data_IF_150779297077
#
_entry.id   IF_150779297077
#
_cell.length_a   1.000
_cell.length_b   1.000
_cell.length_c   1.000
_cell.angle_alpha   90.00
_cell.angle_beta   90.00
_cell.angle_gamma   90.00
#
_symmetry.space_group_name_H-M   'P 1'
#
loop_
_entity.id
_entity.type
_entity.pdbx_description
1 polymer ?
#
# COMPACT_ATOMS: atom_id res chain seq x y z
N UNK A 1 36.58 -30.86 20.53
CA UNK A 1 35.45 -31.09 21.26
C UNK A 1 34.34 -30.40 20.08
N UNK A 2 33.19 -30.84 19.62
CA UNK A 2 32.28 -30.38 18.16
C UNK A 2 31.49 -29.19 19.25
N UNK A 3 31.85 -27.87 19.30
CA UNK A 3 30.72 -26.94 19.50
C UNK A 3 29.42 -27.22 19.13
N UNK A 4 28.54 -27.06 19.91
CA UNK A 4 26.88 -27.00 19.66
C UNK A 4 26.66 -25.51 19.17
N UNK A 5 25.53 -25.40 17.64
CA UNK A 5 25.89 -23.92 17.26
C UNK A 5 24.33 -23.84 18.78
N UNK A 6 24.14 -22.62 18.78
CA UNK A 6 23.27 -21.95 19.46
C UNK A 6 22.13 -22.23 18.31
N UNK A 7 20.78 -22.18 18.52
CA UNK A 7 19.24 -21.77 17.63
C UNK A 7 19.51 -20.41 16.94
N UNK A 8 19.33 -20.45 16.10
CA UNK A 8 19.37 -18.91 15.41
C UNK A 8 18.27 -17.90 16.56
N UNK A 9 17.72 -18.09 17.32
CA UNK A 9 17.11 -16.88 18.28
C UNK A 9 16.84 -18.08 19.42
N UNK A 10 18.26 -17.75 20.44
CA UNK A 10 18.69 -18.52 22.07
C UNK A 10 17.24 -17.60 22.85
N UNK A 11 16.69 -18.39 23.85
CA UNK A 11 15.93 -17.99 24.82
C UNK A 11 16.58 -18.18 26.22
N UNK A 12 16.90 -17.66 27.21
CA UNK A 12 17.21 -18.10 28.30
C UNK A 12 16.94 -19.05 29.03
N UNK A 13 15.28 -19.00 29.19
CA UNK A 13 14.80 -19.75 29.60
C UNK A 13 14.98 -21.45 29.27
N UNK A 14 14.79 -21.53 28.04
CA UNK A 14 15.32 -22.53 27.11
C UNK A 14 16.84 -23.26 27.79
N UNK A 15 17.71 -22.53 27.67
CA UNK A 15 19.16 -23.11 28.23
C UNK A 15 19.31 -22.96 29.91
N UNK A 16 18.28 -22.34 30.82
CA UNK A 16 18.11 -22.63 32.05
C UNK A 16 17.30 -23.85 32.52
N UNK A 17 16.27 -24.21 31.50
CA UNK A 17 15.75 -25.48 31.83
C UNK A 17 16.47 -26.75 31.39
N UNK A 18 17.39 -26.60 29.84
CA UNK A 18 18.27 -27.62 29.58
C UNK A 18 19.44 -27.79 30.84
N UNK A 19 19.74 -27.09 31.21
CA UNK A 19 20.76 -27.03 32.51
C UNK A 19 20.35 -27.67 33.60
N UNK A 20 18.89 -27.55 34.16
CA UNK A 20 18.38 -28.24 35.22
C UNK A 20 18.12 -29.70 34.57
N UNK A 21 17.65 -29.86 33.45
CA UNK A 21 17.81 -31.46 32.49
C UNK A 21 18.67 -32.20 33.19
N UNK A 22 19.69 -31.44 32.66
CA UNK A 22 20.59 -32.43 32.51
C UNK A 22 21.98 -32.38 34.16
N UNK A 23 21.46 -31.63 34.94
CA UNK A 23 21.74 -31.72 36.24
C UNK A 23 20.81 -32.76 37.04
N UNK A 24 19.23 -33.11 36.70
CA UNK A 24 18.84 -34.13 37.03
C UNK A 24 18.99 -35.33 36.60
N UNK A 25 19.09 -35.66 34.82
CA UNK A 25 19.65 -36.67 35.03
C UNK A 25 20.94 -37.10 35.05
N UNK A 26 22.11 -36.76 35.39
CA UNK A 26 23.30 -36.63 35.56
C UNK A 26 23.18 -37.18 37.57
N UNK A 27 22.11 -36.94 38.41
CA UNK A 27 21.54 -37.76 39.18
C UNK A 27 20.90 -38.78 39.57
N UNK A 28 19.99 -39.09 38.40
CA UNK A 28 19.43 -40.02 38.03
C UNK A 28 20.41 -41.20 37.15
N UNK A 29 21.63 -40.99 37.20
CA UNK A 29 22.89 -42.06 37.19
C UNK A 29 22.47 -41.92 35.05
N UNK A 30 21.65 -41.22 34.35
CA UNK A 30 21.82 -41.29 32.83
C UNK A 30 22.81 -41.56 32.17
N UNK A 31 23.68 -42.48 31.34
CA UNK A 31 24.54 -42.26 30.77
C UNK A 31 25.28 -41.19 30.19
N UNK A 32 24.29 -40.79 28.80
CA UNK A 32 24.45 -39.47 28.36
C UNK A 32 24.69 -38.41 29.10
N UNK A 33 24.04 -37.99 30.07
CA UNK A 33 24.33 -37.08 31.05
C UNK A 33 26.17 -37.32 31.70
N UNK A 34 26.06 -38.26 32.18
CA UNK A 34 27.11 -38.89 32.84
C UNK A 34 28.44 -38.34 31.61
N UNK A 35 28.44 -39.00 30.48
CA UNK A 35 29.53 -38.58 29.75
C UNK A 35 29.37 -37.00 28.93
N UNK A 36 28.44 -36.47 29.24
CA UNK A 36 28.04 -35.01 29.05
C UNK A 36 28.96 -34.03 30.20
N UNK A 37 28.66 -34.56 31.12
CA UNK A 37 29.19 -34.05 32.43
C UNK A 37 30.99 -34.26 32.73
N UNK A 38 31.12 -35.46 32.53
CA UNK A 38 32.87 -36.00 32.49
C UNK A 38 33.39 -35.71 31.16
N UNK A 39 32.85 -35.25 30.16
CA UNK A 39 33.80 -34.62 29.11
C UNK A 39 34.05 -33.09 29.43
N UNK A 40 33.72 -32.50 30.28
CA UNK A 40 34.09 -31.01 30.78
C UNK A 40 34.53 -30.74 31.64
N UNK A 41 33.73 -31.28 32.63
CA UNK A 41 34.50 -31.29 34.22
C UNK A 41 35.25 -32.47 34.97
N UNK A 42 35.62 -33.31 34.48
CA UNK A 42 36.08 -34.40 34.99
C UNK A 42 35.25 -35.82 35.47
N UNK A 43 35.82 -36.86 36.08
CA UNK A 43 35.15 -37.33 37.15
C UNK A 43 34.73 -37.02 38.08
N UNK A 44 33.47 -36.39 38.45
CA UNK A 44 32.70 -36.17 39.27
C UNK A 44 31.33 -36.40 39.65
N UNK A 45 31.84 -36.79 41.48
CA UNK A 45 30.85 -37.66 41.97
C UNK A 45 29.23 -37.44 41.83
N UNK A 46 29.58 -35.70 42.38
CA UNK A 46 28.21 -34.88 42.49
C UNK A 46 28.57 -33.45 41.54
N UNK A 47 27.26 -33.02 41.22
CA UNK A 47 27.14 -31.79 40.56
C UNK A 47 26.49 -30.76 41.15
N UNK A 48 26.56 -29.62 41.09
CA UNK A 48 25.96 -28.48 41.36
C UNK A 48 24.74 -27.93 40.17
N UNK A 49 23.59 -27.67 39.93
CA UNK A 49 23.02 -26.92 39.05
C UNK A 49 24.04 -25.47 37.93
N UNK A 50 24.85 -24.83 38.96
CA UNK A 50 25.86 -24.21 38.50
C UNK A 50 26.91 -25.01 37.64
N UNK A 51 27.25 -26.64 37.99
CA UNK A 51 28.23 -27.24 37.18
C UNK A 51 27.17 -27.62 36.01
N UNK A 52 26.18 -28.00 36.04
CA UNK A 52 25.43 -28.40 34.84
C UNK A 52 25.39 -26.71 33.57
N UNK A 53 25.00 -25.81 34.46
CA UNK A 53 25.13 -24.48 33.54
C UNK A 53 26.31 -23.97 32.55
N UNK A 54 27.26 -24.71 34.16
CA UNK A 54 28.78 -24.49 33.25
C UNK A 54 29.01 -25.28 31.94
N UNK A 55 28.35 -26.87 32.13
CA UNK A 55 28.67 -27.63 30.94
C UNK A 55 27.93 -26.84 29.81
N UNK A 56 26.56 -27.08 29.84
CA UNK A 56 26.08 -26.20 28.91
C UNK A 56 26.51 -25.45 28.07
N UNK A 57 27.05 -24.22 29.03
CA UNK A 57 27.82 -22.96 27.91
C UNK A 57 28.89 -23.20 27.66
N UNK A 58 29.68 -24.30 27.86
CA UNK A 58 31.18 -24.82 27.20
C UNK A 58 30.57 -25.60 26.17
N UNK A 59 29.25 -26.53 25.98
CA UNK A 59 28.95 -27.24 24.80
C UNK A 59 28.43 -26.06 23.84
N UNK A 60 28.20 -25.00 24.14
CA UNK A 60 27.87 -23.86 22.97
C UNK A 60 28.78 -22.89 22.59
N UNK A 61 30.42 -23.27 22.99
CA UNK A 61 31.17 -22.56 23.05
C UNK A 61 31.67 -21.51 23.63
N UNK A 62 30.89 -21.69 25.02
CA UNK A 62 30.96 -20.02 25.95
C UNK A 62 32.21 -20.68 27.18
N UNK A 63 33.03 -19.69 27.60
CA UNK A 63 33.91 -20.18 28.49
C UNK A 63 32.93 -19.84 29.73
N UNK A 64 32.16 -19.27 30.06
CA UNK A 64 31.19 -19.17 31.55
C UNK A 64 29.65 -19.29 30.94
N UNK A 65 28.56 -19.58 31.71
CA UNK A 65 27.25 -19.35 31.91
C UNK A 65 26.97 -17.84 32.06
N UNK A 66 27.76 -16.70 32.81
CA UNK A 66 27.65 -15.68 32.66
C UNK A 66 27.90 -15.10 31.27
N UNK A 67 29.01 -15.64 30.34
CA UNK A 67 29.07 -14.87 28.94
C UNK A 67 27.88 -15.48 27.86
N UNK A 68 27.01 -17.00 28.23
CA UNK A 68 26.51 -17.30 27.77
C UNK A 68 24.97 -16.25 27.39
N UNK A 69 25.01 -15.70 28.99
CA UNK A 69 23.55 -15.39 29.51
C UNK A 69 23.56 -14.16 28.69
N UNK A 70 25.16 -13.09 28.93
CA UNK A 70 25.38 -12.08 28.02
C UNK A 70 25.20 -12.11 26.95
N UNK A 71 25.56 -12.80 26.31
CA UNK A 71 25.10 -13.15 24.91
C UNK A 71 23.71 -13.08 24.09
N UNK A 72 23.14 -13.81 25.00
CA UNK A 72 21.88 -14.35 24.31
C UNK A 72 21.06 -12.67 24.67
N UNK A 73 21.32 -12.43 26.12
CA UNK A 73 20.57 -10.97 26.53
C UNK A 73 20.83 -10.04 25.64
N UNK A 74 21.96 -9.88 25.10
CA UNK A 74 22.63 -8.65 23.87
C UNK A 74 22.26 -8.67 22.74
N UNK A 75 21.95 -10.27 22.27
CA UNK A 75 21.34 -10.70 20.81
C UNK A 75 19.57 -10.53 21.18
N UNK A 76 18.92 -10.74 21.93
CA UNK A 76 18.13 -10.61 22.08
C UNK A 76 17.46 -8.89 22.10
N UNK A 77 17.76 -8.00 22.63
CA UNK A 77 18.33 -6.65 22.78
C UNK A 77 18.52 -6.10 21.34
N UNK A 78 19.38 -6.21 20.39
CA UNK A 78 19.14 -6.33 19.17
C UNK A 78 18.40 -6.44 18.40
N UNK A 79 17.57 -7.50 18.44
CA UNK A 79 16.79 -8.13 17.53
C UNK A 79 14.77 -7.45 18.13
N UNK A 80 15.01 -6.69 19.40
CA UNK A 80 14.04 -5.48 19.86
C UNK A 80 14.15 -4.36 19.27
N UNK A 81 15.79 -3.85 18.80
CA UNK A 81 16.17 -2.28 18.79
C UNK A 81 15.61 -3.00 16.74
N UNK A 82 16.62 -3.75 16.54
CA UNK A 82 16.01 -4.16 14.67
C UNK A 82 14.68 -3.31 14.43
N UNK A 83 13.70 -4.45 15.02
CA UNK A 83 12.40 -4.51 14.95
C UNK A 83 11.62 -3.44 15.25
N UNK A 84 11.80 -2.76 16.57
CA UNK A 84 11.66 -0.92 16.72
C UNK A 84 12.25 0.01 15.50
N UNK A 85 13.36 -0.48 14.96
CA UNK A 85 13.55 0.65 14.02
C UNK A 85 12.93 0.55 12.75
N UNK A 86 12.65 -0.90 12.33
CA UNK A 86 12.35 -1.50 10.95
C UNK A 86 10.85 -0.82 11.08
N UNK A 87 9.83 -0.99 12.29
CA UNK A 87 8.44 -0.35 12.59
C UNK A 87 8.60 1.03 12.66
N UNK A 88 9.55 2.01 12.79
CA UNK A 88 9.40 3.64 12.83
C UNK A 88 9.87 3.74 10.92
N UNK A 89 10.57 3.09 10.00
CA UNK A 89 10.68 3.03 9.05
C UNK A 89 9.41 3.30 7.99
N UNK A 90 9.00 1.76 8.83
CA UNK A 90 7.55 1.35 7.85
C UNK A 90 5.90 2.58 8.30
N UNK A 91 6.24 3.06 9.33
CA UNK A 91 6.01 4.73 10.41
C UNK A 91 6.38 5.96 9.25
N UNK A 92 7.21 5.94 8.48
CA UNK A 92 8.04 7.16 8.19
C UNK A 92 8.24 7.77 9.17
N UNK A 93 8.90 7.48 10.67
CA UNK A 93 9.09 8.20 11.45
C UNK A 93 10.86 8.28 11.59
N UNK A 94 11.29 9.02 10.49
CA UNK A 94 12.68 8.83 10.43
C UNK A 94 13.36 9.12 12.23
N UNK A 95 13.30 10.49 12.72
CA UNK A 95 13.43 10.70 13.70
C UNK A 95 13.25 9.59 14.84
N UNK A 96 12.32 8.55 15.09
CA UNK A 96 12.22 7.37 15.66
C UNK A 96 13.55 6.40 15.83
N UNK A 97 13.59 6.21 14.22
CA UNK A 97 14.00 5.86 13.58
C UNK A 97 15.89 6.03 14.07
N UNK A 98 16.11 7.22 14.34
CA UNK A 98 17.62 7.62 14.65
C UNK A 98 17.45 7.61 16.31
N UNK A 99 16.44 7.79 17.15
CA UNK A 99 16.83 7.51 18.40
C UNK A 99 17.04 5.95 18.81
N UNK A 100 16.33 5.08 17.72
CA UNK A 100 16.51 3.66 18.13
C UNK A 100 18.42 3.15 18.02
N UNK A 101 18.46 3.80 16.98
CA UNK A 101 19.93 3.74 16.20
C UNK A 101 20.93 4.56 17.24
N UNK A 102 20.85 5.18 17.69
CA UNK A 102 21.54 5.95 18.57
C UNK A 102 21.99 5.41 19.95
N UNK A 103 20.73 4.55 20.53
CA UNK A 103 20.43 3.65 21.40
C UNK A 103 21.12 2.25 21.54
N UNK A 104 21.17 1.76 20.03
CA UNK A 104 22.29 0.67 19.83
C UNK A 104 22.38 0.86 18.12
N UNK A 105 23.40 1.61 18.16
CA UNK A 105 24.12 1.86 16.49
C UNK A 105 24.52 0.62 15.80
N UNK A 106 24.72 -0.79 16.69
CA UNK A 106 25.55 -2.24 16.15
C UNK A 106 24.59 -2.51 15.47
N UNK A 107 23.17 -1.76 15.47
CA UNK A 107 21.95 -2.78 14.41
C UNK A 107 22.31 -2.28 12.78
N UNK A 108 22.77 -1.13 12.73
CA UNK A 108 23.29 -1.08 11.83
C UNK A 108 24.21 -1.71 10.60
N UNK A 109 25.30 -2.31 11.52
CA UNK A 109 26.22 -3.21 10.75
C UNK A 109 25.95 -4.37 11.65
N UNK A 110 24.64 -4.94 11.17
CA UNK A 110 24.44 -6.32 11.36
C UNK A 110 22.93 -6.87 10.99
N UNK A 111 22.37 -5.95 10.80
CA UNK A 111 20.63 -6.39 9.95
C UNK A 111 21.06 -5.42 8.62
N UNK A 112 20.66 -6.42 7.70
CA UNK A 112 20.67 -6.09 6.09
C UNK A 112 19.84 -4.55 5.82
N UNK A 113 18.18 -5.21 6.67
CA UNK A 113 16.92 -4.34 6.39
C UNK A 113 17.95 -2.75 6.88
N UNK A 114 18.28 -3.00 8.32
CA UNK A 114 18.61 -1.16 8.69
C UNK A 114 19.84 -0.92 7.90
N UNK A 115 20.48 -1.53 7.78
CA UNK A 115 22.06 -1.27 6.80
C UNK A 115 21.25 -0.54 5.26
N UNK A 116 20.23 -1.31 5.00
CA UNK A 116 19.99 -0.86 3.10
C UNK A 116 18.77 0.52 3.67
N UNK A 117 17.92 0.70 4.55
CA UNK A 117 17.26 1.77 5.30
C UNK A 117 18.53 3.25 5.39
N UNK A 118 19.48 2.72 5.75
CA UNK A 118 20.31 3.98 5.94
C UNK A 118 21.19 4.20 5.24
N UNK A 119 20.80 3.06 3.88
CA UNK A 119 22.03 3.45 2.62
C UNK A 119 23.37 3.07 2.87
N UNK A 120 24.10 2.35 4.04
CA UNK A 120 25.01 1.46 4.12
C UNK A 120 25.87 0.82 3.34
N UNK A 121 25.98 0.91 1.96
CA UNK A 121 26.16 -0.02 1.04
C UNK A 121 27.74 -0.93 1.43
N UNK A 122 28.34 -0.85 2.27
CA UNK A 122 29.87 -1.44 2.43
C UNK A 122 29.10 -2.20 3.49
N UNK A 123 28.20 -2.37 4.44
CA UNK A 123 28.08 -3.37 5.26
C UNK A 123 26.60 -3.99 4.35
N UNK A 124 26.01 -3.56 3.34
CA UNK A 124 25.33 -4.15 2.92
C UNK A 124 25.88 -5.36 1.90
N UNK A 125 26.94 -4.95 1.05
CA UNK A 125 28.05 -5.97 0.37
C UNK A 125 28.59 -6.53 1.02
N UNK A 126 28.94 -6.31 2.48
CA UNK A 126 29.66 -7.49 3.61
C UNK A 126 28.52 -8.03 3.99
N UNK A 127 27.32 -8.14 4.50
CA UNK A 127 26.33 -8.97 4.55
C UNK A 127 25.88 -10.12 3.85
N UNK A 128 25.94 -9.60 2.85
CA UNK A 128 25.55 -10.46 1.51
C UNK A 128 26.56 -11.14 1.31
N UNK A 129 27.81 -10.51 1.38
CA UNK A 129 29.27 -11.85 1.22
C UNK A 129 29.02 -12.80 1.98
N UNK A 130 28.31 -12.49 3.50
CA UNK A 130 28.27 -13.51 3.98
C UNK A 130 27.29 -14.33 4.05
N UNK A 131 26.53 -13.88 3.98
CA UNK A 131 24.94 -14.96 2.79
C UNK A 131 24.03 -14.29 2.23
N UNK A 132 24.34 -14.95 1.32
CA UNK A 132 23.63 -13.96 -0.39
C UNK A 132 22.12 -14.67 0.05
N UNK A 133 21.70 -15.37 1.11
CA UNK A 133 20.40 -15.72 1.06
C UNK A 133 19.58 -14.66 1.62
N UNK A 134 20.31 -13.31 2.36
CA UNK A 134 19.99 -12.15 3.03
C UNK A 134 19.20 -10.90 1.99
N UNK A 135 19.63 -11.63 0.90
CA UNK A 135 18.75 -10.24 -0.51
C UNK A 135 17.56 -10.68 -0.10
N UNK A 136 16.85 -11.79 0.10
CA UNK A 136 15.39 -11.90 0.22
C UNK A 136 14.78 -12.34 1.54
N UNK A 137 15.96 -11.81 2.29
CA UNK A 137 14.79 -11.84 4.26
C UNK A 137 14.10 -11.15 4.20
N UNK A 138 13.10 -11.38 4.52
CA UNK A 138 11.45 -10.44 5.25
C UNK A 138 11.99 -10.78 6.59
N UNK A 139 11.54 -9.05 7.07
CA UNK A 139 11.53 -9.20 8.25
C UNK A 139 10.48 -7.37 8.68
N UNK A 140 10.22 -6.78 9.73
CA UNK A 140 8.79 -5.73 9.57
C UNK A 140 7.52 -6.91 9.96
N UNK A 141 6.91 -5.51 10.19
CA UNK A 141 5.85 -5.94 9.79
C UNK A 141 4.69 -4.74 9.51
N UNK A 142 4.18 -4.74 8.11
CA UNK A 142 4.14 -6.21 7.40
C UNK A 142 5.51 -6.29 7.10
N UNK A 143 6.03 -7.30 6.47
CA UNK A 143 7.17 -8.38 6.57
C UNK A 143 7.78 -7.49 4.46
N UNK A 144 9.06 -7.09 4.62
CA UNK A 144 9.56 -6.74 3.44
C UNK A 144 10.50 -7.53 3.56
N UNK A 145 11.85 -7.00 2.24
CA UNK A 145 12.81 -7.23 1.82
C UNK A 145 13.88 -6.65 2.26
N UNK A 146 15.59 -6.16 2.06
CA UNK A 146 15.82 -4.94 1.89
C UNK A 146 16.07 -4.22 0.99
N UNK A 147 15.31 -4.58 0.08
CA UNK A 147 15.39 -3.06 -1.17
C UNK A 147 14.01 -3.06 -1.02
N UNK A 148 12.55 -2.72 -0.16
CA UNK A 148 11.84 -2.24 -0.16
C UNK A 148 11.70 -1.63 1.06
N UNK A 149 12.46 -1.67 2.08
CA UNK A 149 12.87 -0.81 3.09
C UNK A 149 14.12 0.28 2.62
N UNK A 150 14.83 0.14 1.55
CA UNK A 150 15.34 1.16 1.29
C UNK A 150 14.67 1.98 0.20
N UNK A 151 13.66 1.48 -1.11
CA UNK A 151 12.90 2.43 -1.12
C UNK A 151 12.10 3.40 -0.98
N UNK A 152 11.44 2.87 0.53
CA UNK A 152 10.57 3.42 1.51
C UNK A 152 11.24 3.62 2.49
N UNK A 153 12.53 4.11 2.02
CA UNK A 153 13.12 4.87 3.61
C UNK A 153 12.81 6.29 3.57
N UNK A 154 12.58 6.63 4.90
CA UNK A 154 12.23 8.09 5.48
C UNK A 154 13.35 8.71 5.52
N UNK A 155 15.04 8.26 5.12
CA UNK A 155 15.61 9.05 4.79
C UNK A 155 16.24 9.93 3.57
N UNK A 156 15.37 9.42 2.55
CA UNK A 156 15.50 10.10 1.13
C UNK A 156 15.32 11.29 0.84
N UNK A 157 16.33 12.08 0.49
CA UNK A 157 16.37 13.83 0.32
C UNK A 157 17.09 14.14 1.69
N UNK A 158 17.41 14.11 3.04
CA UNK A 158 18.04 13.80 4.04
C UNK A 158 19.47 14.65 3.87
N UNK A 159 20.32 14.30 2.67
CA UNK A 159 21.52 14.71 2.27
C UNK A 159 22.00 14.20 1.12
N UNK A 160 22.73 15.24 0.40
CA UNK A 160 23.03 14.38 -0.45
C UNK A 160 24.23 13.09 -0.70
N UNK A 161 24.92 13.07 0.71
CA UNK A 161 25.70 11.72 1.19
C UNK A 161 24.99 10.52 1.27
N UNK A 162 23.56 10.93 2.18
CA UNK A 162 22.58 10.15 2.29
C UNK A 162 21.77 9.37 1.06
N UNK A 163 21.45 9.85 -0.17
CA UNK A 163 21.09 9.79 -1.07
C UNK A 163 22.29 9.03 -1.75
N UNK A 164 23.36 9.10 -1.84
CA UNK A 164 24.53 8.69 -2.60
C UNK A 164 24.79 7.38 -2.24
N UNK A 165 24.58 7.24 -0.83
CA UNK A 165 24.54 5.90 -0.10
C UNK A 165 23.58 5.16 -0.40
N UNK A 166 21.94 5.53 -0.12
CA UNK A 166 20.89 4.81 -0.84
C UNK A 166 20.98 4.12 -2.44
N UNK A 167 21.69 5.15 -2.95
CA UNK A 167 21.44 4.61 -4.50
C UNK A 167 22.69 3.52 -4.41
N UNK A 168 24.06 3.39 -3.89
CA UNK A 168 24.87 2.50 -3.31
C UNK A 168 24.65 1.19 -3.05
N UNK A 169 23.40 1.47 -2.17
CA UNK A 169 22.91 0.11 -1.72
C UNK A 169 21.66 -0.42 -2.46
N UNK A 170 20.89 0.41 -3.05
CA UNK A 170 20.33 -0.41 -3.95
C UNK A 170 21.11 -1.19 -5.06
N UNK A 171 21.72 -0.64 -5.62
CA UNK A 171 22.87 -1.37 -6.78
C UNK A 171 23.27 -2.70 -6.07
N UNK A 172 23.73 -2.43 -4.97
CA UNK A 172 24.22 -3.62 -4.00
C UNK A 172 23.38 -5.07 -4.16
N UNK A 173 22.20 -4.54 -3.50
CA UNK A 173 21.00 -5.44 -3.51
C UNK A 173 20.56 -6.11 -4.64
N UNK A 174 20.59 -5.71 -5.92
CA UNK A 174 20.32 -5.79 -7.04
C UNK A 174 21.39 -6.48 -7.96
N UNK A 175 22.63 -5.67 -7.57
CA UNK A 175 24.09 -7.24 -8.10
C UNK A 175 23.67 -8.61 -7.60
N UNK A 176 23.39 -8.48 -6.50
CA UNK A 176 22.86 -9.52 -5.57
C UNK A 176 22.32 -10.51 -6.03
N UNK A 177 21.12 -10.04 -6.60
CA UNK A 177 20.08 -10.84 -7.32
C UNK A 177 18.54 -10.54 -5.95
N UNK A 178 18.79 -9.02 -5.67
CA UNK A 178 17.39 -8.76 -5.31
C UNK A 178 16.31 -8.49 -6.29
N UNK A 179 14.95 -8.81 -6.28
CA UNK A 179 14.19 -8.73 -6.86
C UNK A 179 13.26 -7.39 -7.16
N UNK A 180 13.68 -6.77 -8.35
CA UNK A 180 13.17 -5.18 -8.62
C UNK A 180 11.66 -5.31 -8.86
N UNK A 181 11.01 -6.47 -9.15
CA UNK A 181 9.65 -6.63 -8.88
C UNK A 181 9.11 -7.01 -7.46
N UNK A 182 9.88 -6.63 -6.41
CA UNK A 182 9.41 -7.21 -4.91
C UNK A 182 8.47 -6.11 -4.51
N UNK A 183 7.18 -6.95 -4.03
CA UNK A 183 6.19 -6.01 -3.15
C UNK A 183 6.12 -6.16 -1.92
N UNK A 184 5.05 -5.10 -0.97
CA UNK A 184 5.18 -5.20 0.09
C UNK A 184 3.91 -6.29 0.86
N UNK A 185 4.54 -6.60 1.91
CA UNK A 185 3.53 -8.15 2.78
C UNK A 185 1.87 -7.59 2.65
N UNK A 186 1.22 -6.41 2.46
CA UNK A 186 0.03 -5.92 2.91
C UNK A 186 -0.97 -5.18 2.05
N UNK A 187 0.23 -4.51 1.23
CA UNK A 187 -0.83 -3.74 0.03
C UNK A 187 -0.34 -4.23 -1.30
N UNK A 188 0.88 -5.08 -1.30
CA UNK A 188 0.84 -5.55 -2.35
C UNK A 188 2.02 -4.47 -3.56
N UNK A 189 2.00 -3.56 -3.19
CA UNK A 189 2.43 -2.69 -4.12
C UNK A 189 4.00 -2.23 -4.08
N UNK A 190 4.68 -2.13 -5.04
CA UNK A 190 6.30 -2.78 -5.65
C UNK A 190 7.08 -1.80 -5.38
N UNK A 191 8.31 -1.73 -5.57
CA UNK A 191 9.59 -1.19 -4.68
C UNK A 191 9.32 0.15 -5.82
N UNK A 192 9.05 -0.03 -7.32
CA UNK A 192 9.14 1.41 -8.20
C UNK A 192 8.29 2.49 -7.80
N UNK A 193 6.90 1.55 -7.35
CA UNK A 193 5.87 2.69 -6.53
C UNK A 193 6.56 3.69 -5.52
N UNK A 194 7.23 3.51 -4.58
CA UNK A 194 7.80 3.87 -3.75
C UNK A 194 8.62 4.81 -4.01
N UNK A 195 9.43 4.47 -5.21
CA UNK A 195 10.68 5.73 -5.71
C UNK A 195 9.99 6.66 -7.05
N UNK A 196 8.47 6.47 -7.37
CA UNK A 196 7.92 7.16 -8.44
C UNK A 196 6.72 7.97 -8.17
N UNK A 197 6.09 6.65 -7.84
CA UNK A 197 4.52 7.11 -7.07
C UNK A 197 3.85 8.22 -5.57
N UNK A 198 5.13 7.24 -4.38
CA UNK A 198 5.00 8.28 -3.23
C UNK A 198 5.82 9.50 -2.86
N UNK A 199 6.73 9.22 -3.89
CA UNK A 199 8.20 10.29 -3.93
C UNK A 199 8.79 10.08 -5.02
N UNK A 200 9.49 11.08 -5.83
CA UNK A 200 9.77 10.80 -6.65
C UNK A 200 11.64 11.30 -6.87
N UNK A 201 12.27 9.73 -6.58
CA UNK A 201 13.55 8.85 -6.11
C UNK A 201 14.25 8.53 -7.69
N UNK A 202 14.39 9.44 -8.57
CA UNK A 202 14.42 9.02 -10.06
C UNK A 202 15.91 8.04 -10.10
N UNK A 203 16.96 8.23 -9.88
CA UNK A 203 18.24 7.82 -8.97
C UNK A 203 17.79 5.97 -9.14
N UNK A 204 17.16 5.80 -8.11
CA UNK A 204 16.76 4.40 -7.88
C UNK A 204 15.71 4.00 -8.87
N UNK A 205 14.74 4.85 -9.21
CA UNK A 205 13.46 4.28 -9.96
C UNK A 205 14.35 3.96 -11.57
N UNK A 206 15.20 4.60 -11.99
CA UNK A 206 15.93 4.21 -13.05
C UNK A 206 16.87 2.89 -13.11
N UNK A 207 17.12 2.86 -12.06
CA UNK A 207 17.92 1.42 -11.11
C UNK A 207 17.32 0.34 -11.17
N UNK A 208 16.00 0.41 -10.43
CA UNK A 208 15.00 -0.52 -10.90
C UNK A 208 14.75 -0.51 -11.96
N UNK A 209 14.10 -0.10 -12.69
CA UNK A 209 13.55 -0.07 -14.08
C UNK A 209 14.82 -0.73 -15.20
N UNK A 210 16.04 -0.25 -15.29
CA UNK A 210 17.40 -0.99 -15.41
C UNK A 210 17.55 -2.68 -15.55
N UNK A 211 17.21 -2.63 -14.05
CA UNK A 211 16.85 -4.46 -13.45
C UNK A 211 16.27 -4.49 -13.75
N UNK A 212 14.93 -4.60 -14.91
CA UNK A 212 13.64 -5.28 -15.11
C UNK A 212 12.40 -4.93 -14.12
N UNK A 213 12.73 -4.07 -13.47
CA UNK A 213 11.14 -3.43 -12.72
C UNK A 213 10.37 -2.92 -13.72
N UNK A 214 8.88 -3.96 -13.45
CA UNK A 214 7.68 -3.59 -14.44
C UNK A 214 7.38 -2.53 -14.47
N UNK A 215 7.55 -1.12 -15.22
CA UNK A 215 7.08 -0.08 -15.60
C UNK A 215 5.32 0.03 -15.64
N UNK A 216 4.50 -1.26 -16.10
CA UNK A 216 3.32 -1.29 -15.95
C UNK A 216 2.51 -2.04 -15.08
N UNK A 217 2.77 -1.93 -13.48
CA UNK A 217 2.70 -2.71 -12.44
C UNK A 217 1.15 -2.00 -11.54
N UNK A 218 0.81 -0.95 -12.12
CA UNK A 218 -0.41 -0.66 -12.04
C UNK A 218 -1.04 0.06 -10.84
N UNK A 219 0.18 0.28 -10.24
CA UNK A 219 -0.16 1.39 -8.81
C UNK A 219 1.80 2.18 -9.29
N UNK A 220 2.40 2.50 -9.81
CA UNK A 220 3.44 3.48 -10.06
C UNK A 220 3.07 4.30 -10.99
N UNK A 221 2.29 4.36 -12.00
CA UNK A 221 2.03 5.60 -12.84
C UNK A 221 0.77 6.13 -12.43
N UNK A 222 0.09 5.35 -11.84
CA UNK A 222 -1.58 6.02 -11.27
C UNK A 222 -0.82 7.24 -9.75
N UNK A 223 0.28 6.47 -9.37
CA UNK A 223 0.14 7.55 -8.01
C UNK A 223 1.86 8.70 -8.60
N UNK A 224 2.61 8.55 -9.72
CA UNK A 224 2.93 9.78 -10.54
C UNK A 224 2.15 10.57 -10.39
N UNK A 225 0.98 10.20 -11.32
CA UNK A 225 0.02 10.68 -11.68
C UNK A 225 -0.43 11.99 -10.76
N UNK A 226 -1.28 11.00 -9.99
CA UNK A 226 -2.10 11.96 -8.83
C UNK A 226 -0.55 12.77 -8.06
N UNK A 227 0.17 12.60 -7.98
CA UNK A 227 1.30 13.42 -7.09
C UNK A 227 1.77 14.48 -8.30
N UNK A 228 1.54 14.15 -9.15
CA UNK A 228 2.03 15.40 -10.32
C UNK A 228 3.34 14.93 -10.62
N UNK A 229 4.00 13.65 -10.24
CA UNK A 229 6.08 13.59 -10.10
C UNK A 229 6.10 13.71 -11.96
N UNK A 230 6.38 14.80 -12.65
CA UNK A 230 6.39 15.14 -14.21
C UNK A 230 7.71 13.74 -14.36
N UNK A 231 8.83 14.57 -13.96
CA UNK A 231 9.76 13.68 -14.06
C UNK A 231 9.83 12.04 -14.24
N UNK A 232 9.01 11.34 -13.01
CA UNK A 232 9.06 10.01 -12.71
C UNK A 232 7.97 9.68 -14.28
N UNK A 233 6.85 10.38 -13.88
CA UNK A 233 6.01 9.90 -14.98
C UNK A 233 6.66 10.31 -16.86
N UNK A 234 7.66 10.84 -16.84
CA UNK A 234 8.42 10.80 -18.28
C UNK A 234 9.62 9.61 -18.39
N UNK A 235 10.41 8.94 -16.71
CA UNK A 235 10.76 8.22 -16.91
C UNK A 235 9.85 6.60 -17.51
N UNK A 236 9.11 6.49 -16.54
CA UNK A 236 8.09 5.34 -16.83
C UNK A 236 7.93 5.13 -18.24
N UNK A 237 7.42 6.83 -19.02
CA UNK A 237 7.46 6.29 -20.55
C UNK A 237 8.18 6.11 -21.00
N UNK A 238 9.58 6.56 -20.76
CA UNK A 238 10.64 6.54 -21.78
C UNK A 238 10.73 4.64 -21.44
N UNK A 239 10.56 4.13 -20.53
CA UNK A 239 10.90 2.54 -19.67
C UNK A 239 9.33 1.79 -20.08
N UNK A 240 8.47 2.71 -21.11
CA UNK A 240 7.35 1.79 -22.26
C UNK A 240 6.19 1.19 -20.95
N UNK A 241 5.70 2.12 -20.03
CA UNK A 241 4.85 1.74 -19.37
C UNK A 241 3.33 2.42 -20.60
N UNK A 242 2.53 1.25 -19.94
CA UNK A 242 0.84 1.02 -20.90
C UNK A 242 0.01 1.80 -20.13
N UNK A 243 -0.09 2.96 -20.56
CA UNK A 243 -1.13 3.99 -19.72
C UNK A 243 -2.37 3.96 -19.63
N UNK A 244 -2.89 2.40 -20.88
CA UNK A 244 -3.97 1.78 -21.26
C UNK A 244 -4.65 0.88 -20.32
N UNK A 245 -3.11 0.00 -19.41
CA UNK A 245 -3.34 -1.11 -18.54
C UNK A 245 -4.07 -0.79 -17.82
N UNK A 246 -5.19 -1.52 -17.05
CA UNK A 246 -6.19 -1.45 -16.02
C UNK A 246 -4.96 -2.41 -14.79
N UNK A 247 -5.00 -1.65 -13.87
CA UNK A 247 -4.42 -1.99 -12.41
C UNK A 247 -5.41 -3.45 -11.82
N UNK A 248 -5.26 -3.87 -10.71
CA UNK A 248 -5.75 -4.85 -10.03
C UNK A 248 -7.32 -4.51 -9.95
N UNK A 249 -7.44 -3.33 -9.73
CA UNK A 249 -9.20 -3.10 -9.50
C UNK A 249 -9.50 -2.33 -10.71
N UNK A 250 -8.80 -2.85 -11.78
CA UNK A 250 -9.47 -2.79 -13.08
C UNK A 250 -9.57 -1.41 -13.24
N UNK A 251 -9.49 -0.43 -12.91
CA UNK A 251 -9.09 1.13 -13.44
C UNK A 251 -7.69 1.50 -14.28
N UNK A 252 -7.61 2.20 -15.24
CA UNK A 252 -6.94 2.80 -15.66
C UNK A 252 -6.23 4.16 -14.83
N UNK A 253 -4.69 4.31 -15.11
CA UNK A 253 -4.38 5.79 -14.27
C UNK A 253 -5.21 6.66 -14.51
N UNK A 254 -5.85 6.95 -16.09
CA UNK A 254 -7.07 8.31 -15.83
C UNK A 254 -8.21 7.91 -15.32
N UNK A 255 -8.68 6.97 -15.08
CA UNK A 255 -9.96 6.57 -14.66
C UNK A 255 -9.90 6.77 -13.18
N UNK A 256 -8.58 6.26 -12.68
CA UNK A 256 -8.36 6.34 -10.94
C UNK A 256 -8.05 7.61 -10.55
N UNK A 257 -7.76 8.78 -11.24
CA UNK A 257 -7.39 9.92 -10.38
C UNK A 257 -9.25 10.85 -10.67
N UNK A 258 -10.04 10.31 -11.71
CA UNK A 258 -11.18 10.16 -11.81
C UNK A 258 -11.91 10.33 -10.55
N UNK A 259 -11.82 9.50 -9.31
CA UNK A 259 -12.57 9.19 -8.34
C UNK A 259 -12.43 10.43 -7.30
N UNK A 260 -11.65 11.83 -7.35
CA UNK A 260 -12.01 12.69 -6.60
C UNK A 260 -12.76 13.78 -7.00
N UNK A 261 -13.58 14.10 -6.43
CA UNK A 261 -14.81 15.01 -6.36
C UNK A 261 -14.44 16.24 -7.72
N UNK A 262 -13.37 16.75 -7.24
CA UNK A 262 -13.21 17.65 -8.20
C UNK A 262 -11.59 18.02 -8.58
N UNK A 263 -11.92 16.85 -9.69
CA UNK A 263 -10.01 16.90 -10.56
C UNK A 263 -9.63 17.72 -10.38
N UNK A 264 -10.48 19.02 -10.76
CA UNK A 264 -9.20 20.80 -11.12
C UNK A 264 -8.72 21.13 -9.95
N UNK A 265 -9.17 20.65 -8.98
CA UNK A 265 -8.65 21.80 -7.68
C UNK A 265 -7.93 20.55 -6.59
N UNK A 266 -8.28 19.66 -6.97
CA UNK A 266 -7.26 18.54 -6.08
C UNK A 266 -6.22 18.77 -5.74
N UNK A 267 -5.67 18.55 -4.69
CA UNK A 267 -4.33 18.71 -4.20
C UNK A 267 -3.52 20.09 -5.09
N UNK A 268 -3.96 21.15 -4.57
CA UNK A 268 -3.66 22.69 -5.57
C UNK A 268 -3.86 22.37 -7.10
N UNK A 269 -4.55 21.67 -7.79
CA UNK A 269 -4.34 21.27 -9.56
C UNK A 269 -3.10 20.24 -9.33
N UNK A 270 -2.66 20.01 -8.32
CA UNK A 270 -1.52 18.25 -8.88
C UNK A 270 -2.35 17.43 -9.27
N UNK A 271 -3.29 16.96 -9.71
CA UNK A 271 -4.24 15.61 -9.86
C UNK A 271 -4.58 16.29 -11.29
N UNK A 272 -4.95 17.79 -11.90
CA UNK A 272 -5.33 18.02 -12.94
C UNK A 272 -3.97 18.07 -13.78
N UNK A 273 -2.96 18.58 -13.48
CA UNK A 273 -1.51 18.65 -14.10
C UNK A 273 -1.38 16.85 -14.67
N UNK A 274 -1.74 15.70 -13.46
CA UNK A 274 -1.26 14.62 -13.65
C UNK A 274 -2.30 14.48 -14.92
N UNK A 275 -3.53 14.21 -15.16
CA UNK A 275 -4.35 13.60 -15.59
C UNK A 275 -4.41 14.37 -16.93
N UNK A 276 -4.07 15.58 -16.89
CA UNK A 276 -3.63 16.20 -18.39
C UNK A 276 -2.53 15.92 -18.91
N UNK A 277 -1.46 15.33 -18.16
CA UNK A 277 -0.08 14.75 -18.78
C UNK A 277 -0.66 13.17 -19.01
N UNK A 278 -1.13 12.56 -18.18
CA UNK A 278 -1.83 11.19 -18.79
C UNK A 278 -2.36 11.28 -20.26
N UNK A 279 -3.34 12.52 -20.24
CA UNK A 279 -4.37 12.46 -22.15
C UNK A 279 -3.07 13.00 -22.92
N UNK A 280 -2.50 13.87 -22.86
CA UNK A 280 -1.24 14.21 -23.53
C UNK A 280 -0.34 13.23 -23.71
N UNK A 281 0.00 12.24 -23.28
CA UNK A 281 0.62 11.36 -23.60
C UNK A 281 0.10 9.87 -24.27
N UNK A 282 -1.35 9.80 -24.57
CA UNK A 282 -1.64 8.50 -24.90
C UNK A 282 -2.52 7.83 -24.47
N UNK A 283 -3.18 8.70 -22.97
CA UNK A 283 -3.95 7.60 -21.97
C UNK A 283 -5.41 7.98 -22.76
N UNK A 284 -5.89 6.59 -23.05
CA UNK A 284 -7.52 6.97 -23.95
C UNK A 284 -8.59 6.91 -22.85
N UNK A 285 -9.33 7.89 -23.04
CA UNK A 285 -10.53 7.71 -21.99
C UNK A 285 -11.59 6.98 -22.46
N UNK A 286 -11.38 6.09 -23.38
CA UNK A 286 -12.12 5.26 -23.78
C UNK A 286 -12.19 3.53 -23.05
N UNK A 287 -11.05 3.53 -22.72
CA UNK A 287 -10.89 2.43 -22.27
C UNK A 287 -12.07 1.81 -21.03
N UNK A 288 -12.96 0.73 -21.27
CA UNK A 288 -13.45 0.47 -20.33
C UNK A 288 -12.61 0.09 -18.65
N UNK A 289 -13.46 0.93 -17.62
CA UNK A 289 -12.84 0.46 -16.27
C UNK A 289 -13.31 0.44 -15.04
N UNK A 290 -13.68 0.12 -14.16
CA UNK A 290 -13.95 -0.03 -12.98
C UNK A 290 -14.74 -1.24 -13.01
N UNK A 291 -16.10 -1.61 -11.92
CA UNK A 291 -16.65 -2.53 -12.02
C UNK A 291 -18.11 -2.45 -13.21
N UNK A 292 -18.14 -1.17 -13.26
CA UNK A 292 -19.47 -1.31 -14.42
C UNK A 292 -18.93 -0.69 -15.34
N UNK A 293 -17.37 -1.36 -16.00
CA UNK A 293 -17.01 -1.24 -17.42
C UNK A 293 -16.85 -0.12 -18.06
N UNK A 294 -16.90 1.42 -17.68
CA UNK A 294 -17.37 2.66 -17.84
C UNK A 294 -16.19 3.48 -18.65
N UNK A 295 -16.00 4.49 -19.57
CA UNK A 295 -15.42 5.05 -20.28
C UNK A 295 -15.28 6.44 -19.55
N UNK A 296 -14.22 7.24 -19.35
CA UNK A 296 -13.79 8.14 -18.31
C UNK A 296 -15.06 9.53 -18.76
N UNK A 297 -15.54 9.27 -19.76
CA UNK A 297 -16.94 10.45 -19.66
C UNK A 297 -18.28 9.81 -18.46
N UNK A 298 -18.38 8.75 -18.65
CA UNK A 298 -19.42 8.13 -18.28
C UNK A 298 -19.11 8.82 -16.11
N UNK A 299 -18.04 8.13 -15.66
CA UNK A 299 -17.34 8.79 -14.30
C UNK A 299 -17.43 9.84 -14.19
N UNK A 300 -17.15 10.66 -15.44
CA UNK A 300 -16.85 12.51 -14.93
C UNK A 300 -18.46 12.86 -15.21
N UNK A 301 -18.76 12.33 -15.99
CA UNK A 301 -20.45 12.78 -16.18
C UNK A 301 -21.33 12.72 -14.37
N UNK A 302 -21.50 11.32 -13.95
CA UNK A 302 -22.23 10.69 -13.03
C UNK A 302 -21.49 11.91 -11.62
N UNK A 303 -20.21 11.91 -11.53
CA UNK A 303 -19.52 12.93 -10.62
C UNK A 303 -19.72 14.03 -10.56
N UNK A 304 -19.89 14.88 -11.29
CA UNK A 304 -19.84 16.03 -11.76
C UNK A 304 -19.05 16.93 -11.92
N UNK A 305 -18.15 16.19 -12.46
CA UNK A 305 -16.46 17.02 -12.71
C UNK A 305 -16.79 17.75 -13.88
N UNK A 306 -15.90 18.98 -13.51
CA UNK A 306 -16.30 20.37 -13.90
C UNK A 306 -15.98 20.43 -15.58
N UNK A 307 -16.50 21.40 -16.12
CA UNK A 307 -16.85 21.27 -17.68
C UNK A 307 -15.20 21.55 -18.20
N UNK A 308 -14.28 21.80 -17.40
CA UNK A 308 -12.43 21.75 -18.12
C UNK A 308 -12.18 20.22 -18.16
N UNK A 309 -12.45 19.48 -17.29
CA UNK A 309 -12.56 17.84 -17.46
C UNK A 309 -13.09 17.16 -18.44
N UNK A 310 -14.33 17.54 -18.63
CA UNK A 310 -15.04 17.19 -19.96
C UNK A 310 -14.85 17.20 -21.26
N UNK A 311 -14.49 18.46 -21.22
CA UNK A 311 -13.76 19.28 -22.66
C UNK A 311 -12.27 18.71 -22.97
N UNK A 312 -11.36 18.42 -21.72
CA UNK A 312 -10.60 17.90 -22.42
C UNK A 312 -10.37 16.40 -22.31
N UNK A 313 -11.65 15.61 -21.85
CA UNK A 313 -11.82 14.25 -21.89
C UNK A 313 -12.10 14.10 -23.68
N UNK A 314 -13.20 15.16 -24.06
CA UNK A 314 -13.92 15.14 -25.33
C UNK A 314 -13.07 15.35 -26.49
N UNK A 315 -11.72 16.80 -26.26
CA UNK A 315 -10.90 16.97 -27.38
C UNK A 315 -9.62 15.72 -27.17
N UNK A 316 -9.58 14.98 -26.27
CA UNK A 316 -8.70 13.77 -26.41
C UNK A 316 -9.65 12.29 -26.85
N UNK A 317 -10.35 12.54 -27.82
CA UNK A 317 -11.15 11.63 -28.36
C UNK A 317 -11.98 10.72 -27.64
N UNK A 318 -12.75 11.20 -26.79
CA UNK A 318 -13.32 10.06 -25.50
C UNK A 318 -14.95 10.43 -26.57
N UNK A 319 -15.72 9.06 -26.13
CA UNK A 319 -16.80 9.38 -27.16
C UNK A 319 -17.76 9.47 -26.62
N UNK A 320 -18.58 10.74 -26.47
CA UNK A 320 -20.26 11.30 -26.14
C UNK A 320 -20.95 10.43 -26.48
N UNK A 321 -21.06 9.45 -27.26
CA UNK A 321 -22.12 8.53 -26.99
C UNK A 321 -21.69 6.87 -26.79
N UNK A 322 -20.68 6.72 -26.10
CA UNK A 322 -20.23 5.65 -25.65
C UNK A 322 -21.19 4.87 -24.78
N UNK A 323 -21.55 3.87 -24.27
CA UNK A 323 -22.60 2.67 -23.66
C UNK A 323 -22.24 2.25 -22.74
N UNK A 324 -22.44 1.86 -21.78
CA UNK A 324 -22.25 0.82 -20.50
C UNK A 324 -22.70 0.08 -20.77
N UNK A 325 -22.81 -0.96 -20.50
CA UNK A 325 -23.55 -2.68 -20.47
C UNK A 325 -24.65 -2.34 -20.31
N UNK A 326 -25.18 -1.30 -18.98
CA UNK A 326 -26.55 -1.10 -18.74
C UNK A 326 -27.40 -0.16 -19.85
N UNK A 327 -26.64 0.07 -20.81
CA UNK A 327 -27.27 0.83 -22.09
C UNK A 327 -27.15 2.42 -21.49
N UNK A 328 -26.45 2.96 -20.29
CA UNK A 328 -26.55 4.30 -20.39
C UNK A 328 -25.12 5.20 -21.10
N UNK A 329 -25.60 6.28 -21.45
CA UNK A 329 -24.73 6.76 -21.90
C UNK A 329 -24.34 7.95 -20.93
N UNK A 330 -23.21 8.71 -21.04
CA UNK A 330 -22.50 9.98 -20.36
C UNK A 330 -23.41 11.01 -20.22
N UNK A 331 -24.44 11.20 -21.48
CA UNK A 331 -25.41 12.38 -21.04
C UNK A 331 -26.21 11.46 -20.23
N UNK A 332 -26.84 10.41 -19.97
CA UNK A 332 -28.01 9.96 -19.15
C UNK A 332 -27.61 10.14 -17.95
N UNK A 333 -26.22 9.38 -17.45
CA UNK A 333 -25.64 9.95 -16.03
C UNK A 333 -26.00 11.30 -15.37
N UNK A 334 -25.46 12.22 -16.34
CA UNK A 334 -25.15 13.22 -15.91
C UNK A 334 -26.89 13.87 -15.84
N UNK A 335 -28.00 13.43 -16.53
CA UNK A 335 -29.23 13.96 -16.21
C UNK A 335 -29.92 13.26 -15.03
N UNK A 336 -29.24 12.06 -15.03
CA UNK A 336 -30.05 11.10 -13.75
C UNK A 336 -29.33 11.57 -12.22
N UNK A 337 -27.93 12.75 -12.61
CA UNK A 337 -26.89 12.86 -11.08
C UNK A 337 -27.44 14.40 -11.19
N UNK A 338 -28.62 14.84 -11.97
CA UNK A 338 -28.84 16.42 -11.51
C UNK A 338 -27.77 17.24 -12.09
N UNK A 339 -27.13 17.05 -13.15
CA UNK A 339 -25.64 17.69 -13.69
C UNK A 339 -26.41 18.03 -15.15
N UNK A 340 -27.55 19.43 -15.52
CA UNK A 340 -27.86 19.81 -16.17
C UNK A 340 -26.76 20.70 -16.70
N UNK A 341 -25.50 21.06 -16.58
CA UNK A 341 -24.96 21.69 -16.96
C UNK A 341 -23.95 20.76 -18.06
N UNK A 342 -23.80 19.94 -17.21
CA UNK A 342 -22.53 18.40 -18.08
C UNK A 342 -23.39 17.96 -19.03
N UNK A 343 -24.95 17.98 -18.81
CA UNK A 343 -25.82 17.37 -20.21
C UNK A 343 -25.63 18.54 -21.30
N UNK A 344 -25.80 19.41 -20.95
CA UNK A 344 -26.42 20.28 -22.40
C UNK A 344 -24.32 20.49 -22.65
N UNK A 345 -23.44 20.08 -22.07
CA UNK A 345 -21.68 19.98 -22.46
C UNK A 345 -22.16 18.51 -23.61
N UNK A 346 -22.85 17.93 -23.44
CA UNK A 346 -22.65 16.81 -24.29
C UNK A 346 -23.06 16.97 -25.33
N UNK A 347 -24.73 17.71 -24.98
CA UNK A 347 -25.41 18.04 -26.11
C UNK A 347 -24.46 18.94 -27.26
N UNK A 348 -23.66 19.54 -26.83
CA UNK A 348 -23.17 20.87 -27.50
C UNK A 348 -21.67 19.74 -28.60
N UNK A 349 -21.50 18.83 -27.97
CA UNK A 349 -20.67 17.90 -28.16
C UNK A 349 -20.87 17.00 -29.03
N UNK A 350 -22.81 17.12 -29.00
CA UNK A 350 -23.45 16.36 -30.55
C UNK A 350 -23.90 14.41 -29.67
N UNK A 351 -24.17 14.48 -28.78
CA UNK A 351 -24.37 13.61 -27.55
C UNK A 351 -25.90 12.95 -28.31
N UNK A 352 -26.41 12.01 -28.64
CA UNK A 352 -27.80 11.63 -28.94
C UNK A 352 -28.21 11.71 -27.44
N UNK A 353 -29.60 12.24 -27.30
CA UNK A 353 -30.33 12.41 -26.45
C UNK A 353 -31.73 11.52 -26.91
N UNK A 354 -32.38 10.83 -25.45
CA UNK A 354 -33.47 10.17 -25.76
C UNK A 354 -34.01 10.71 -24.21
N UNK A 355 -35.25 10.17 -24.93
CA UNK A 355 -36.89 10.22 -23.96
C UNK A 355 -36.21 9.27 -22.18
N UNK A 356 -35.99 9.94 -21.25
CA UNK A 356 -36.16 10.12 -19.91
C UNK A 356 -37.70 9.11 -19.75
N UNK A 357 -37.08 7.55 -19.44
CA UNK A 357 -37.71 6.61 -18.84
C UNK A 357 -38.50 7.15 -17.01
N UNK A 358 -39.51 6.56 -16.90
CA UNK A 358 -39.75 6.84 -15.43
C UNK A 358 -38.69 6.90 -13.92
N UNK A 359 -37.93 5.65 -14.38
CA UNK A 359 -36.75 5.62 -13.68
C UNK A 359 -35.87 6.99 -13.94
N UNK A 360 -35.52 7.21 -15.27
CA UNK A 360 -35.02 7.97 -15.29
C UNK A 360 -35.26 9.63 -14.68
N UNK A 361 -36.58 9.91 -15.02
CA UNK A 361 -36.81 10.81 -14.19
C UNK A 361 -36.92 11.30 -12.22
N UNK A 362 -37.12 9.69 -11.91
CA UNK A 362 -36.35 9.53 -10.72
C UNK A 362 -35.41 10.25 -10.27
N UNK A 363 -34.68 9.34 -10.91
CA UNK A 363 -32.98 9.61 -10.33
C UNK A 363 -32.73 10.98 -10.72
N UNK A 364 -33.44 11.90 -11.97
CA UNK A 364 -32.63 12.49 -11.90
C UNK A 364 -33.64 14.09 -11.00
N UNK A 365 -34.80 13.44 -10.48
CA UNK A 365 -35.46 14.36 -9.36
C UNK A 365 -34.45 14.45 -8.38
N UNK A 366 -33.88 12.82 -7.56
CA UNK A 366 -33.14 12.75 -6.75
C UNK A 366 -31.61 13.75 -6.77
N UNK A 367 -31.34 13.41 -7.89
CA UNK A 367 -30.46 14.33 -8.45
C UNK A 367 -30.11 15.49 -7.91
N UNK A 368 -30.79 16.28 -8.54
CA UNK A 368 -31.29 17.79 -7.86
C UNK A 368 -31.56 17.71 -6.46
N UNK A 369 -32.07 17.22 -5.65
CA UNK A 369 -32.47 17.43 -4.65
C UNK A 369 -34.21 17.78 -4.15
N UNK A 370 -34.56 17.26 -5.38
CA UNK A 370 -36.40 17.58 -5.39
C UNK A 370 -36.89 16.62 -4.23
N UNK A 371 -36.90 16.36 -3.01
CA UNK A 371 -37.77 15.29 -2.77
C UNK A 371 -39.25 14.98 -2.95
N UNK A 372 -39.88 16.49 -3.04
CA UNK A 372 -41.03 16.11 -3.59
C UNK A 372 -41.32 15.61 -5.38
N UNK A 373 -40.76 15.89 -6.29
CA UNK A 373 -40.61 15.52 -7.37
C UNK A 373 -40.49 13.43 -7.51
N UNK A 374 -39.14 13.10 -6.32
CA UNK A 374 -38.21 12.45 -6.06
C UNK A 374 -39.84 11.32 -5.86
N UNK A 375 -40.29 12.28 -3.96
CA UNK A 375 -41.82 11.19 -4.01
C UNK A 375 -42.97 10.85 -4.57
N UNK A 376 -43.26 11.95 -5.52
CA UNK A 376 -44.11 11.57 -6.49
C UNK A 376 -44.11 10.23 -7.68
N UNK A 377 -42.76 10.52 -7.81
CA UNK A 377 -42.03 9.68 -8.99
C UNK A 377 -41.91 8.08 -8.87
N UNK A 378 -41.86 8.14 -7.14
CA UNK A 378 -41.89 6.78 -6.60
C UNK A 378 -42.78 5.94 -6.60
N UNK A 379 -42.99 5.26 -7.82
CA UNK A 379 -44.32 4.00 -7.66
C UNK A 379 -43.31 2.86 -7.51
N UNK A 380 -44.17 1.70 -6.55
CA UNK A 380 -43.59 0.65 -6.34
C UNK A 380 -43.01 0.19 -7.37
N UNK A 381 -43.29 0.14 -8.98
CA UNK A 381 -42.63 -0.16 -9.85
C UNK A 381 -41.28 0.16 -10.34
N UNK A 382 -41.01 1.16 -10.14
CA UNK A 382 -40.08 2.06 -10.04
C UNK A 382 -39.20 2.06 -9.46
N UNK A 383 -39.39 2.20 -7.97
CA UNK A 383 -38.36 1.69 -7.07
C UNK A 383 -37.56 0.25 -6.92
N UNK A 384 -38.65 -0.78 -7.87
CA UNK A 384 -38.24 -2.01 -8.14
C UNK A 384 -37.09 -2.41 -8.92
N UNK A 385 -37.58 -1.26 -9.91
CA UNK A 385 -36.63 -1.19 -11.34
C UNK A 385 -35.24 -0.62 -10.93
N UNK A 386 -34.66 -0.49 -9.54
CA UNK A 386 -33.74 0.41 -9.44
C UNK A 386 -32.34 -0.33 -9.14
N UNK A 387 -31.38 -0.79 -9.69
CA UNK A 387 -30.18 -1.44 -10.25
C UNK A 387 -29.38 -0.96 -8.55
N UNK A 388 -28.24 -1.77 -8.39
CA UNK A 388 -27.33 -1.88 -7.50
C UNK A 388 -26.47 0.16 -8.03
N UNK A 389 -26.49 -0.29 -9.07
CA UNK A 389 -25.47 1.28 -9.65
C UNK A 389 -26.30 2.40 -9.34
N UNK A 390 -27.81 2.67 -9.37
CA UNK A 390 -28.46 3.47 -9.30
C UNK A 390 -28.42 3.31 -7.47
N UNK A 391 -28.61 2.47 -6.93
CA UNK A 391 -28.82 2.96 -5.66
C UNK A 391 -27.33 3.35 -4.84
N UNK A 392 -26.59 3.24 -5.22
CA UNK A 392 -25.02 4.08 -4.55
C UNK A 392 -25.21 5.38 -4.65
N UNK A 393 -26.40 6.28 -5.19
CA UNK A 393 -26.76 7.43 -4.94
C UNK A 393 -26.66 8.25 -4.23
N UNK A 394 -27.52 7.62 -3.37
CA UNK A 394 -27.66 8.07 -1.63
C UNK A 394 -26.13 7.91 -0.79
N UNK A 395 -25.49 6.70 -0.44
CA UNK A 395 -24.50 6.56 0.38
C UNK A 395 -23.43 7.47 -0.76
N UNK A 396 -23.09 8.01 -1.73
CA UNK A 396 -22.51 8.81 -2.57
C UNK A 396 -22.52 10.42 -2.53
N UNK A 397 -23.78 10.21 -2.18
CA UNK A 397 -24.51 11.82 -2.24
C UNK A 397 -23.95 12.61 -0.45
N UNK A 398 -24.11 11.18 0.46
CA UNK A 398 -23.74 11.63 1.90
C UNK A 398 -21.94 11.91 1.62
N UNK A 399 -21.22 11.06 1.03
CA UNK A 399 -19.73 11.33 0.71
C UNK A 399 -19.43 12.28 0.37
N UNK A 400 -19.88 13.01 -0.76
CA UNK A 400 -19.64 14.19 -1.61
C UNK A 400 -20.25 15.65 -0.90
N UNK A 401 -21.26 15.81 0.30
CA UNK A 401 -21.81 16.36 0.95
C UNK A 401 -23.08 17.12 0.34
N UNK A 402 -23.29 16.79 -0.37
CA UNK A 402 -24.93 16.31 -1.72
C UNK A 402 -25.96 16.18 -0.97
N UNK A 403 -26.37 16.68 1.08
CA UNK A 403 -27.58 16.76 1.68
C UNK A 403 -28.78 16.02 1.23
N UNK A 404 -28.84 17.32 0.24
CA UNK A 404 -30.59 17.22 -0.08
C UNK A 404 -30.51 16.10 -1.36
N UNK A 405 -29.82 15.94 -1.87
CA UNK A 405 -29.26 14.66 -2.67
C UNK A 405 -29.79 13.41 -1.95
N UNK A 406 -29.35 13.27 -0.62
CA UNK A 406 -29.56 11.93 0.10
C UNK A 406 -30.81 12.03 0.68
N UNK A 407 -31.59 13.58 1.11
CA UNK A 407 -33.12 13.39 1.30
C UNK A 407 -33.73 12.99 0.22
N UNK A 408 -33.80 13.90 -0.68
CA UNK A 408 -34.76 13.07 -2.00
C UNK A 408 -34.57 11.44 -1.81
N UNK A 409 -33.23 10.68 -2.24
CA UNK A 409 -33.28 9.51 -2.44
C UNK A 409 -33.99 9.06 -1.01
N UNK A 410 -33.79 9.26 0.61
CA UNK A 410 -34.99 8.84 1.31
C UNK A 410 -36.41 9.13 0.99
N UNK A 411 -36.51 9.83 0.30
CA UNK A 411 -38.39 10.95 0.62
C UNK A 411 -38.81 9.25 -0.67
N UNK A 412 -38.13 8.96 -2.13
CA UNK A 412 -38.32 8.50 -2.71
C UNK A 412 -38.56 6.85 -2.39
N UNK A 413 -37.76 5.95 -1.01
CA UNK A 413 -37.72 4.84 -0.22
C UNK A 413 -36.61 4.09 -1.19
N UNK A 414 -35.18 5.11 -1.02
CA UNK A 414 -34.18 4.38 -1.74
C UNK A 414 -33.73 3.41 0.24
N UNK A 415 -33.30 1.96 0.20
CA UNK A 415 -33.31 1.33 1.08
C UNK A 415 -31.84 2.23 1.72
N UNK A 416 -32.11 1.97 2.98
CA UNK A 416 -30.67 2.61 3.95
C UNK A 416 -30.26 1.62 3.83
N UNK A 417 -29.59 0.77 3.82
CA UNK A 417 -29.48 -0.55 3.41
C UNK A 417 -27.98 -0.36 2.27
N UNK A 418 -28.55 0.83 1.27
CA UNK A 418 -27.54 0.61 0.11
C UNK A 418 -26.24 1.24 0.36
N UNK A 419 -25.24 0.57 -0.46
CA UNK A 419 -23.86 0.41 0.13
C UNK A 419 -23.45 1.09 -1.73
N UNK A 420 -21.88 2.03 -1.03
CA UNK A 420 -21.49 2.91 -2.51
C UNK A 420 -20.41 1.69 -2.81
N UNK A 421 -19.35 1.73 -3.33
CA UNK A 421 -18.36 1.00 -4.23
C UNK A 421 -17.47 -0.04 -3.14
N UNK A 422 -17.52 0.62 -2.16
CA UNK A 422 -16.72 0.22 -1.18
C UNK A 422 -17.46 -0.31 0.19
N UNK A 423 -18.35 -0.67 -0.13
CA UNK A 423 -19.44 -1.31 0.91
C UNK A 423 -19.70 -0.50 1.96
N UNK A 424 -19.81 0.73 2.45
CA UNK A 424 -19.66 1.74 2.96
C UNK A 424 -21.58 2.39 2.76
N UNK A 425 -22.23 1.84 4.06
CA UNK A 425 -24.08 2.29 3.68
C UNK A 425 -23.93 4.46 3.99
N UNK A 426 -25.14 4.29 3.85
CA UNK A 426 -25.65 5.80 4.01
C UNK A 426 -25.02 6.29 5.69
N UNK A 427 -25.65 5.32 6.23
CA UNK A 427 -25.29 5.85 7.86
C UNK A 427 -23.64 5.62 7.99
N UNK A 428 -22.98 5.18 7.48
CA UNK A 428 -21.13 4.82 7.53
C UNK A 428 -20.64 6.44 7.20
N UNK A 429 -21.35 6.50 5.79
CA UNK A 429 -20.52 8.05 5.69
C UNK A 429 -21.19 9.35 6.49
N UNK A 430 -22.45 9.05 7.03
CA UNK A 430 -23.19 10.71 7.60
C UNK A 430 -22.28 10.28 9.08
N UNK A 431 -21.90 8.94 9.70
CA UNK A 431 -21.05 8.77 11.04
C UNK A 431 -19.97 9.35 10.80
N UNK A 432 -18.84 8.78 9.11
CA UNK A 432 -17.67 9.81 9.05
C UNK A 432 -18.01 10.91 9.21
N UNK A 433 -18.78 11.74 8.93
CA UNK A 433 -18.90 13.38 9.02
C UNK A 433 -19.65 13.98 10.08
N UNK A 434 -19.40 13.34 11.57
CA UNK A 434 -20.39 13.53 12.49
C UNK A 434 -21.35 14.26 12.26
N UNK A 435 -22.27 13.99 11.23
CA UNK A 435 -23.65 14.73 10.98
C UNK A 435 -24.94 13.49 12.01
N UNK A 436 -24.99 14.56 13.07
CA UNK A 436 -25.73 13.64 13.84
C UNK A 436 -27.53 14.30 13.58
N UNK A 437 -27.49 15.08 12.62
CA UNK A 437 -29.08 15.32 11.80
C UNK A 437 -29.04 14.88 10.35
N UNK A 438 -28.53 13.77 10.11
CA UNK A 438 -28.42 12.89 9.08
C UNK A 438 -28.63 11.12 9.59
N UNK A 439 -27.74 11.62 10.50
CA UNK A 439 -28.75 9.54 11.50
C UNK A 439 -29.57 9.64 12.14
#
# INVERSE_FOLDING_TARGET
MSSRDLPARPHLDHLKNEAKALHKAFADGDPAALQRVHAILGDAPKIKLTDAQRVVAREYGFPTWARLREHVETSRGADEAVAAFLAAVQEQDAARALRVLDAQPGIATKSIHVAASLGLANDVARLVAEDPSRVAERAGSPAADPLLFLCYSPFHGESAERDAGLLAAARRLLDAGADPNTLDGQYRVPALYAVTGQRSVLPIARLLLDAGANPTDGESVFHAAENFHEDALDLLLSAGVDLNKTGEWGNTALYFLLRYKNVESEGEGRVFRGFTWLLNHGADPNVPSGKEREGALHVAARRGQSAAVIRLLIEHGADVNARREDGSSPWLLARRSGFDEIASLFENAGAKTQLLSPLDLLLAACGHGDADAARRLSSPEVIASLTPGDLQLLPESLAEHRDTVAMACLAAGFPVSATDGFGSTALHQAAIRGGTALV
#
